data_IF_766893519521
#
_entry.id   IF_766893519521
#
_cell.length_a   1.000
_cell.length_b   1.000
_cell.length_c   1.000
_cell.angle_alpha   90.00
_cell.angle_beta   90.00
_cell.angle_gamma   90.00
#
_symmetry.space_group_name_H-M   'P 1'
#
loop_
_entity.id
_entity.type
_entity.pdbx_description
1 polymer ?
#
# COMPACT_ATOMS: atom_id res chain seq x y z
N UNK A 1 -3.85 -4.08 23.46
CA UNK A 1 -3.24 -4.59 22.27
C UNK A 1 -2.46 -5.91 22.26
N UNK A 2 -2.85 -6.91 21.78
CA UNK A 2 -2.38 -8.65 22.25
C UNK A 2 -0.77 -8.42 21.59
N UNK A 3 0.51 -9.03 22.45
CA UNK A 3 1.32 -9.31 21.65
C UNK A 3 1.46 -9.29 20.33
N UNK A 4 0.39 -10.24 19.85
CA UNK A 4 1.04 -10.73 18.52
C UNK A 4 0.54 -9.62 17.33
N UNK A 5 -0.51 -8.34 17.51
CA UNK A 5 -0.27 -7.47 17.18
C UNK A 5 0.30 -6.29 17.28
N UNK A 6 0.74 -6.26 18.31
CA UNK A 6 2.22 -5.50 18.31
C UNK A 6 3.27 -6.10 17.43
N UNK A 7 3.45 -7.89 17.16
CA UNK A 7 4.70 -8.06 16.79
C UNK A 7 4.42 -7.54 15.14
N UNK A 8 3.34 -8.06 14.77
CA UNK A 8 2.64 -7.40 13.51
C UNK A 8 2.85 -6.39 12.98
N UNK A 9 2.62 -5.35 13.58
CA UNK A 9 2.50 -3.94 13.46
C UNK A 9 4.22 -3.74 13.38
N UNK A 10 5.18 -4.26 14.62
CA UNK A 10 6.68 -3.68 14.41
C UNK A 10 7.31 -4.27 13.25
N UNK A 11 6.74 -5.75 12.82
CA UNK A 11 7.23 -6.99 11.38
C UNK A 11 6.62 -6.11 10.24
N UNK A 12 5.51 -5.34 9.82
CA UNK A 12 5.65 -4.84 9.01
C UNK A 12 5.91 -3.63 8.72
N UNK A 13 6.26 -2.39 9.70
CA UNK A 13 7.14 -1.10 9.92
C UNK A 13 8.71 -1.56 9.66
N UNK A 14 8.98 -2.61 10.14
CA UNK A 14 10.13 -3.12 9.99
C UNK A 14 10.17 -3.18 8.59
N UNK A 15 9.95 -4.52 7.40
CA UNK A 15 9.55 -5.04 5.97
C UNK A 15 9.67 -3.15 5.32
N UNK A 16 8.85 -2.31 5.63
CA UNK A 16 8.49 -1.01 5.33
C UNK A 16 9.71 -0.20 4.82
N UNK A 17 10.11 -0.33 6.43
CA UNK A 17 11.59 0.19 6.03
C UNK A 17 12.61 -0.36 5.03
N UNK A 18 12.82 -1.37 5.41
CA UNK A 18 13.93 -2.35 4.11
C UNK A 18 13.10 -1.65 2.94
N UNK A 19 11.99 -1.65 2.52
CA UNK A 19 11.57 -1.71 1.19
C UNK A 19 11.89 -0.33 0.95
N UNK A 20 11.78 0.41 1.92
CA UNK A 20 12.39 2.43 1.45
C UNK A 20 13.11 2.14 1.28
N UNK A 21 14.13 1.28 2.22
CA UNK A 21 16.04 1.74 1.78
C UNK A 21 16.05 1.10 0.35
N UNK A 22 15.42 0.12 -0.07
CA UNK A 22 15.51 -0.62 -1.27
C UNK A 22 15.51 0.37 -2.34
N UNK A 23 14.52 1.34 -2.31
CA UNK A 23 13.80 2.02 -3.12
C UNK A 23 14.54 3.34 -3.09
N UNK A 24 15.22 3.59 -2.07
CA UNK A 24 15.76 4.62 -2.23
C UNK A 24 17.35 4.67 -2.83
N UNK A 25 17.60 3.20 -2.66
CA UNK A 25 18.96 2.72 -3.44
C UNK A 25 18.65 2.77 -5.21
N UNK A 26 17.70 1.91 -5.23
CA UNK A 26 17.55 1.95 -6.60
C UNK A 26 17.76 3.78 -7.27
N UNK A 27 16.89 4.17 -6.71
CA UNK A 27 16.50 5.82 -7.39
C UNK A 27 18.01 6.75 -7.54
N UNK A 28 19.10 6.38 -6.20
CA UNK A 28 20.18 7.04 -6.22
C UNK A 28 21.19 6.10 -6.95
N UNK A 29 21.15 4.56 -7.36
CA UNK A 29 22.07 4.21 -8.00
C UNK A 29 22.34 3.53 -9.49
N UNK A 30 20.43 3.66 -10.10
CA UNK A 30 19.82 3.49 -11.06
C UNK A 30 19.42 4.61 -12.23
N UNK A 31 19.93 4.82 -13.37
CA UNK A 31 19.46 6.34 -14.09
C UNK A 31 18.03 5.36 -14.47
N UNK A 32 16.99 5.89 -14.59
CA UNK A 32 15.67 5.38 -14.69
C UNK A 32 15.26 5.24 -16.13
N UNK A 33 15.86 4.70 -16.96
CA UNK A 33 15.91 4.66 -18.34
C UNK A 33 15.87 3.21 -18.35
N UNK A 34 14.89 2.55 -19.60
CA UNK A 34 14.41 1.27 -19.24
C UNK A 34 13.38 0.61 -18.80
N UNK A 35 12.17 -0.37 -19.05
CA UNK A 35 11.39 -0.29 -18.59
C UNK A 35 11.68 -1.47 -17.68
N UNK A 36 12.74 -2.69 -17.18
CA UNK A 36 12.50 -2.98 -16.34
C UNK A 36 12.84 -2.35 -14.94
N UNK A 37 13.48 -0.89 -15.12
CA UNK A 37 13.95 -0.41 -13.98
C UNK A 37 12.89 0.86 -13.56
N UNK A 38 11.60 1.13 -14.32
CA UNK A 38 10.68 1.67 -14.30
C UNK A 38 9.60 0.51 -13.59
N UNK A 39 9.39 -0.71 -13.93
CA UNK A 39 8.39 -1.34 -13.56
C UNK A 39 9.11 -1.74 -11.54
N UNK A 40 10.53 -2.36 -12.05
CA UNK A 40 10.68 -2.43 -10.21
C UNK A 40 10.80 -1.15 -9.51
N UNK A 41 10.88 0.07 -10.04
CA UNK A 41 10.98 1.29 -8.93
C UNK A 41 9.50 1.43 -9.06
N UNK A 42 8.23 1.17 -9.68
CA UNK A 42 6.77 0.98 -8.80
C UNK A 42 6.30 -0.31 -8.16
N UNK A 43 6.99 -1.28 -8.59
CA UNK A 43 7.04 -2.35 -7.87
C UNK A 43 6.88 -1.94 -6.13
N UNK A 44 8.23 -1.41 -5.93
CA UNK A 44 8.97 -1.26 -5.12
C UNK A 44 8.20 0.22 -4.05
N UNK A 45 7.86 1.15 -4.73
CA UNK A 45 7.09 1.98 -4.57
C UNK A 45 5.46 1.49 -3.82
N UNK A 46 4.91 0.91 -4.88
CA UNK A 46 4.18 0.09 -4.09
C UNK A 46 4.16 -0.58 -3.01
N UNK A 47 4.54 -1.82 -3.28
CA UNK A 47 5.09 -2.45 -1.79
C UNK A 47 5.47 -1.54 -0.62
N UNK A 48 6.15 -0.19 -0.68
CA UNK A 48 6.76 0.88 0.17
C UNK A 48 5.30 1.26 0.91
N UNK A 49 4.37 1.61 0.08
CA UNK A 49 3.32 2.32 0.45
C UNK A 49 2.33 1.26 1.01
N UNK A 50 2.08 0.06 0.98
CA UNK A 50 0.77 -0.45 0.57
C UNK A 50 1.71 -0.97 2.32
N UNK A 51 2.90 -1.32 2.60
CA UNK A 51 3.31 -2.09 4.01
C UNK A 51 3.01 -0.98 4.66
N UNK A 52 3.44 0.15 4.38
CA UNK A 52 3.40 1.50 5.68
C UNK A 52 1.64 1.83 5.96
N UNK A 53 0.94 1.66 5.04
CA UNK A 53 -0.33 1.97 5.18
C UNK A 53 -1.40 0.65 5.61
N UNK A 54 -1.37 -0.33 5.66
CA UNK A 54 -1.47 -1.75 5.74
C UNK A 54 -1.63 -1.21 7.82
N UNK A 55 -0.47 -1.43 8.86
CA UNK A 55 -0.57 -0.69 9.77
C UNK A 55 -1.65 0.37 10.20
N UNK A 56 -1.11 1.28 9.81
CA UNK A 56 -1.70 2.22 10.04
C UNK A 56 -3.31 2.71 9.87
N UNK A 57 -3.85 1.86 8.64
CA UNK A 57 -5.31 1.55 8.92
C UNK A 57 -5.87 0.46 10.13
N UNK A 58 -5.12 -0.70 10.59
CA UNK A 58 -5.24 -1.60 11.53
C UNK A 58 -5.65 -0.53 12.64
N UNK A 59 -4.59 0.43 13.14
CA UNK A 59 -4.12 1.55 14.39
C UNK A 59 -5.43 2.58 13.99
N UNK A 60 -5.86 3.14 13.00
CA UNK A 60 -7.05 3.85 13.06
C UNK A 60 -8.25 3.07 13.96
N UNK A 61 -8.66 2.15 13.27
CA UNK A 61 -9.65 0.92 13.82
C UNK A 61 -9.44 0.95 15.04
N UNK A 62 -9.04 0.78 15.45
CA UNK A 62 -7.99 -0.16 16.96
C UNK A 62 -7.91 1.16 17.49
N UNK A 63 -7.81 2.33 17.54
CA UNK A 63 -8.23 3.87 18.11
C UNK A 63 -9.09 4.20 18.26
N UNK A 64 -9.92 4.09 17.13
CA UNK A 64 -11.44 4.07 16.90
C UNK A 64 -12.41 3.31 17.92
N UNK A 65 -11.92 2.03 17.75
CA UNK A 65 -12.64 1.35 18.75
C UNK A 65 -12.32 1.14 20.23
N UNK A 66 -11.99 2.22 20.89
CA UNK A 66 -11.50 2.26 22.75
C UNK A 66 -10.58 1.12 22.99
N UNK A 67 -9.49 1.06 21.82
CA UNK A 67 -8.07 -0.02 22.19
C UNK A 67 -8.76 -1.75 21.87
N UNK A 68 -9.81 -2.07 21.62
CA UNK A 68 -10.10 -3.00 21.39
C UNK A 68 -9.96 -3.76 19.85
N UNK A 69 -9.45 -4.88 20.09
CA UNK A 69 -8.87 -5.72 18.47
C UNK A 69 -9.92 -6.81 18.36
N UNK A 70 -11.04 -6.69 17.22
CA UNK A 70 -11.33 -7.20 16.96
C UNK A 70 -11.22 -8.38 15.47
N UNK A 71 -11.51 -9.77 15.70
CA UNK A 71 -11.34 -10.67 14.53
C UNK A 71 -11.44 -10.00 13.50
N UNK A 72 -10.92 -10.07 12.24
CA UNK A 72 -11.00 -9.73 10.76
C UNK A 72 -10.22 -8.45 10.72
N UNK A 73 -10.51 -7.20 11.78
CA UNK A 73 -10.02 -5.88 11.52
C UNK A 73 -8.52 -6.09 10.77
N UNK A 74 -7.51 -7.05 10.95
CA UNK A 74 -5.85 -6.75 10.38
C UNK A 74 -6.28 -7.65 9.12
N UNK A 75 -7.45 -8.43 8.60
CA UNK A 75 -7.82 -8.35 7.06
C UNK A 75 -8.34 -7.43 6.22
N UNK A 76 -8.93 -7.16 6.83
CA UNK A 76 -9.80 -5.64 6.01
C UNK A 76 -8.42 -4.53 5.83
N UNK A 77 -7.41 -4.48 6.92
CA UNK A 77 -6.26 -2.91 6.98
C UNK A 77 -5.28 -3.83 5.84
N UNK A 78 -5.13 -5.04 5.98
CA UNK A 78 -4.32 -5.77 4.98
C UNK A 78 -4.36 -5.42 3.39
N UNK A 79 -5.86 -5.72 3.07
CA UNK A 79 -6.50 -5.71 1.77
C UNK A 79 -6.61 -4.11 1.63
N UNK A 80 -6.80 -3.02 2.42
CA UNK A 80 -6.81 -1.51 2.15
C UNK A 80 -5.62 -1.21 2.11
N UNK A 81 -4.35 -1.60 2.56
CA UNK A 81 -2.96 -1.40 2.40
C UNK A 81 -2.57 -1.78 0.86
N UNK A 82 -2.77 -3.21 0.48
CA UNK A 82 -2.64 -3.86 -0.49
C UNK A 82 -3.55 -3.10 -1.80
N UNK A 83 -4.52 -2.28 -1.46
CA UNK A 83 -5.14 -1.32 -2.52
C UNK A 83 -4.22 0.01 -2.86
N UNK A 84 -3.46 0.24 -1.26
CA UNK A 84 -3.01 1.49 -1.72
C UNK A 84 -1.51 1.54 -2.90
N UNK A 85 -1.23 0.16 -2.27
CA UNK A 85 0.09 -0.48 -3.05
C UNK A 85 -0.27 -0.91 -4.55
N UNK A 86 -1.17 -1.33 -5.09
CA UNK A 86 -1.38 -1.57 -6.20
C UNK A 86 -1.87 0.09 -7.08
N UNK A 87 -2.35 1.23 -6.75
CA UNK A 87 -2.52 2.35 -7.16
C UNK A 87 -1.36 3.32 -7.18
N UNK A 88 -0.80 3.13 -6.38
CA UNK A 88 0.75 3.82 -6.49
C UNK A 88 1.65 2.85 -7.27
N UNK A 89 1.51 1.66 -7.59
CA UNK A 89 2.48 1.18 -8.60
C UNK A 89 1.96 1.27 -10.04
N UNK A 90 0.64 1.22 -10.38
CA UNK A 90 0.26 1.55 -11.35
C UNK A 90 0.47 3.04 -11.56
N UNK A 91 -0.12 3.82 -10.75
CA UNK A 91 0.03 5.56 -10.99
C UNK A 91 2.21 5.79 -11.38
N UNK A 92 2.69 5.34 -10.86
CA UNK A 92 4.35 5.19 -10.97
C UNK A 92 4.59 4.96 -12.67
N UNK A 93 4.44 3.44 -12.92
CA UNK A 93 4.13 2.60 -14.18
C UNK A 93 3.62 4.12 -15.18
N UNK A 94 2.13 4.21 -15.19
CA UNK A 94 1.61 5.11 -15.94
C UNK A 94 2.12 6.23 -16.10
N UNK A 95 2.44 6.89 -15.13
CA UNK A 95 3.58 8.29 -15.06
C UNK A 95 5.03 8.10 -15.76
N UNK A 96 5.58 7.08 -15.72
CA UNK A 96 6.82 6.78 -16.19
C UNK A 96 6.85 6.59 -17.93
N UNK A 97 5.82 6.07 -18.46
CA UNK A 97 5.37 5.92 -19.76
C UNK A 97 4.44 7.37 -20.31
N UNK A 98 4.48 7.78 -19.70
CA UNK A 98 3.91 8.97 -20.15
C UNK A 98 2.22 9.00 -20.41
N UNK A 99 1.58 7.83 -20.13
CA UNK A 99 0.58 7.21 -20.09
C UNK A 99 -0.48 8.04 -19.27
N UNK A 100 0.01 8.14 -18.06
CA UNK A 100 -0.79 9.04 -17.03
C UNK A 100 -2.17 10.17 -17.27
N UNK A 101 -2.91 10.30 -17.41
CA UNK A 101 -3.55 11.61 -17.47
C UNK A 101 -5.03 11.50 -16.30
N UNK A 102 -5.10 12.23 -15.85
CA UNK A 102 -5.85 12.72 -14.46
C UNK A 102 -7.27 12.15 -14.28
N UNK A 103 -8.27 11.65 -15.73
CA UNK A 103 -9.47 10.86 -16.08
C UNK A 103 -9.17 9.12 -15.44
N UNK A 104 -7.39 8.79 -15.97
CA UNK A 104 -7.60 7.18 -15.91
C UNK A 104 -7.25 7.35 -14.19
N UNK A 105 -6.68 7.89 -13.55
CA UNK A 105 -6.30 8.76 -12.37
C UNK A 105 -7.26 8.60 -11.13
N UNK A 106 -8.63 9.39 -11.60
CA UNK A 106 -9.89 9.31 -11.06
C UNK A 106 -9.97 7.79 -11.01
N UNK A 107 -10.98 7.35 -12.59
CA UNK A 107 -11.44 6.18 -12.58
C UNK A 107 -10.71 4.79 -11.73
N UNK A 108 -9.35 5.07 -11.54
CA UNK A 108 -8.91 3.98 -10.70
C UNK A 108 -8.98 3.78 -9.23
N UNK A 109 -9.42 5.15 -8.93
CA UNK A 109 -9.57 5.33 -7.65
C UNK A 109 -11.13 4.93 -7.77
N UNK A 110 -12.00 5.60 -7.92
CA UNK A 110 -13.47 5.41 -8.20
C UNK A 110 -13.48 3.48 -8.26
N UNK A 111 -12.64 2.85 -9.15
CA UNK A 111 -12.76 1.55 -9.18
C UNK A 111 -12.50 0.45 -7.83
N UNK A 112 -11.62 1.18 -7.35
CA UNK A 112 -10.63 0.23 -5.93
C UNK A 112 -11.44 0.94 -4.88
N UNK A 113 -12.38 2.24 -4.53
CA UNK A 113 -13.51 2.56 -3.66
C UNK A 113 -14.71 1.67 -3.77
N UNK A 114 -15.11 1.36 -5.41
CA UNK A 114 -16.27 0.70 -5.28
C UNK A 114 -16.25 -0.83 -4.95
N UNK A 115 -15.10 -1.25 -5.46
CA UNK A 115 -14.41 -2.73 -5.07
C UNK A 115 -14.39 -3.20 -3.41
N UNK A 116 -13.81 -1.80 -2.78
CA UNK A 116 -14.02 -2.15 -1.48
C UNK A 116 -15.14 -1.76 -0.55
N UNK A 117 -16.20 -0.69 -1.25
CA UNK A 117 -17.40 -0.92 -1.06
C UNK A 117 -18.41 -2.06 -1.01
N UNK A 118 -18.02 -2.65 -1.87
CA UNK A 118 -18.63 -4.36 -2.51
C UNK A 118 -18.52 -5.11 -1.60
N UNK A 119 -16.69 -4.99 -1.55
CA UNK A 119 -16.39 -6.18 -0.18
C UNK A 119 -16.56 -6.07 0.99
N UNK A 120 -16.76 -4.36 1.06
CA UNK A 120 -17.51 -4.27 2.91
C UNK A 120 -18.29 -4.69 3.26
N UNK A 121 -19.66 -5.12 2.39
CA UNK A 121 -21.10 -5.42 2.80
C UNK A 121 -21.26 -6.97 2.79
N UNK A 122 -20.24 -7.72 1.92
CA UNK A 122 -20.72 -9.01 2.33
C UNK A 122 -19.42 -9.45 3.81
N UNK A 123 -19.36 -8.85 4.30
CA UNK A 123 -18.26 -8.63 5.48
C UNK A 123 -18.38 -8.60 6.89
#
# INVERSE_FOLDING_TARGET
MYARDRMANLSLFGLAAVVWASTAILFTTRFPEGLAVQATGAVLLGLAFGLTTAPLFWLAVFGRHRRIAYRGDWLKAVRRGAWVGVLVAVFVLLRSQGAFSLPIGLFLIAMVVFIEVSLSVES
#
